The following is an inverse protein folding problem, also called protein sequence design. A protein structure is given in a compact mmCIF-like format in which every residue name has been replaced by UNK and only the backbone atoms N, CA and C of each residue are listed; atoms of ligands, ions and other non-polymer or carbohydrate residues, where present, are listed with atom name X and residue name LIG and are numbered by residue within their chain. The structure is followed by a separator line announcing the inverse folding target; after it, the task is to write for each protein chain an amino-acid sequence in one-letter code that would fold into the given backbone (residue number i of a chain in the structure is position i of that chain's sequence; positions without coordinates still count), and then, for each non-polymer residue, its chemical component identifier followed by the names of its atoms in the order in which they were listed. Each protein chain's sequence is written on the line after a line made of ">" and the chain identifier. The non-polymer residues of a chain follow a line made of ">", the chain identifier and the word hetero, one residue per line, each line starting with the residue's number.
data_IF_485584195910
#
_entry.id   IF_485584195910
#
_cell.length_a   1.000
_cell.length_b   1.000
_cell.length_c   1.000
_cell.angle_alpha   90.00
_cell.angle_beta   90.00
_cell.angle_gamma   90.00
#
_symmetry.space_group_name_H-M   'P 1'
#
loop_
_entity.id
_entity.type
_entity.pdbx_description
1 polymer ?
#
# COMPACT_ATOMS: atom_id res chain seq x y z
N UNK A 1 32.12 9.30 15.85
CA UNK A 1 31.05 8.81 15.97
C UNK A 1 30.28 9.55 14.46
N UNK A 2 29.78 8.54 13.68
CA UNK A 2 29.36 8.69 12.63
C UNK A 2 28.29 10.24 12.32
N UNK A 3 27.98 10.42 10.94
CA UNK A 3 27.11 11.63 10.56
C UNK A 3 25.65 11.43 10.63
N UNK A 4 25.61 9.72 10.63
CA UNK A 4 24.05 9.19 10.64
C UNK A 4 23.56 9.40 12.06
N UNK A 5 24.55 9.04 13.18
CA UNK A 5 23.88 9.16 14.62
C UNK A 5 23.79 10.67 15.01
N UNK A 6 24.57 11.60 14.31
CA UNK A 6 24.37 13.21 14.62
C UNK A 6 23.01 13.44 14.06
N UNK A 7 22.53 13.02 12.64
CA UNK A 7 21.56 13.65 12.29
C UNK A 7 20.36 12.84 12.85
N UNK A 8 20.05 11.68 12.75
CA UNK A 8 18.73 11.07 14.14
C UNK A 8 18.57 11.81 15.51
N UNK A 9 19.84 12.01 16.06
CA UNK A 9 19.94 12.43 16.89
C UNK A 9 19.22 14.07 17.02
N UNK A 10 19.83 15.08 16.27
CA UNK A 10 19.11 16.17 15.99
C UNK A 10 17.72 16.16 15.14
N UNK A 11 17.85 15.08 14.56
CA UNK A 11 15.96 15.32 14.80
C UNK A 11 14.92 14.27 15.47
N UNK A 12 15.63 13.78 16.31
CA UNK A 12 14.73 13.12 17.68
C UNK A 12 14.92 14.67 19.17
N UNK A 13 15.81 15.35 19.66
CA UNK A 13 16.09 16.20 19.83
C UNK A 13 15.75 17.88 19.33
N UNK A 14 15.23 17.85 17.88
CA UNK A 14 14.07 19.03 17.60
C UNK A 14 15.36 19.66 17.19
N UNK A 15 16.73 20.31 16.68
CA UNK A 15 17.93 20.79 16.45
C UNK A 15 17.72 20.67 15.05
N UNK A 16 17.20 19.61 14.32
CA UNK A 16 16.92 19.37 12.79
C UNK A 16 15.45 19.02 12.65
N UNK A 17 14.51 20.15 11.48
CA UNK A 17 13.10 20.04 12.05
C UNK A 17 12.58 20.44 10.21
N UNK A 18 12.30 19.00 9.40
CA UNK A 18 12.06 19.08 8.07
C UNK A 18 10.49 19.50 8.12
N UNK A 19 10.07 20.43 7.27
CA UNK A 19 8.76 21.50 7.60
C UNK A 19 7.89 20.57 6.74
N UNK A 20 7.34 19.56 7.38
CA UNK A 20 6.32 18.76 6.94
C UNK A 20 4.90 19.57 7.27
N UNK A 21 4.46 20.16 8.00
CA UNK A 21 3.33 20.46 7.89
C UNK A 21 3.26 22.67 7.29
N UNK A 22 4.10 23.08 7.41
CA UNK A 22 4.67 24.46 6.58
C UNK A 22 4.50 23.90 5.25
N UNK A 23 5.05 22.94 4.69
CA UNK A 23 4.79 22.95 3.07
C UNK A 23 3.56 21.50 2.94
N UNK A 24 2.58 21.57 3.58
CA UNK A 24 0.82 20.50 3.43
C UNK A 24 0.75 20.92 2.27
N UNK A 25 0.42 22.03 1.47
CA UNK A 25 -0.23 22.40 0.19
C UNK A 25 0.71 21.43 -0.66
N UNK A 26 1.73 21.57 -0.53
CA UNK A 26 2.69 20.79 -1.67
C UNK A 26 2.35 19.20 -1.08
N UNK A 27 2.61 18.83 -0.47
CA UNK A 27 2.48 17.65 0.20
C UNK A 27 0.67 16.90 -0.67
N UNK A 28 -0.07 17.61 0.07
CA UNK A 28 -1.58 17.73 -0.26
C UNK A 28 -2.25 17.27 -2.31
N UNK A 29 -1.12 18.32 -3.03
CA UNK A 29 -0.87 18.53 -4.42
C UNK A 29 -0.35 16.87 -4.35
N UNK A 30 0.78 16.52 -4.11
CA UNK A 30 1.62 15.28 -4.52
C UNK A 30 0.23 14.43 -4.04
N UNK A 31 0.14 13.73 -2.70
CA UNK A 31 -0.96 12.90 -2.40
C UNK A 31 -2.37 12.81 -3.59
N UNK A 32 -2.99 14.47 -3.74
CA UNK A 32 -3.79 14.31 -4.57
C UNK A 32 -3.61 14.18 -6.08
N UNK A 33 -2.39 14.32 -6.44
CA UNK A 33 -2.23 13.44 -7.76
C UNK A 33 -1.36 11.92 -7.44
N UNK A 34 -1.43 11.19 -6.73
CA UNK A 34 -1.00 10.13 -6.74
C UNK A 34 -1.99 9.13 -6.47
N UNK A 35 -3.28 10.07 -5.88
CA UNK A 35 -4.79 9.26 -5.58
C UNK A 35 -5.41 8.62 -6.72
N UNK A 36 -5.16 10.05 -7.07
CA UNK A 36 -6.24 10.75 -8.71
C UNK A 36 -5.36 9.51 -10.18
N UNK A 37 -4.21 9.50 -9.71
CA UNK A 37 -3.27 9.00 -10.90
C UNK A 37 -3.87 7.44 -10.53
N UNK A 38 -3.43 7.08 -9.66
CA UNK A 38 -3.50 5.51 -8.80
C UNK A 38 -5.28 4.96 -9.68
N UNK A 39 -6.22 5.82 -9.16
CA UNK A 39 -7.46 5.75 -9.49
C UNK A 39 -8.00 5.60 -11.13
N UNK A 40 -7.21 6.46 -12.27
CA UNK A 40 -7.52 6.10 -12.87
C UNK A 40 -6.70 5.40 -13.82
N UNK A 41 -5.47 4.59 -13.39
CA UNK A 41 -5.09 3.62 -14.15
C UNK A 41 -6.29 2.54 -14.51
N UNK A 42 -7.08 1.80 -13.40
CA UNK A 42 -7.72 0.89 -13.83
C UNK A 42 -9.04 1.44 -15.23
N UNK A 43 -8.90 2.94 -16.14
CA UNK A 43 -9.23 3.06 -16.98
C UNK A 43 -8.77 2.70 -18.30
N UNK A 44 -7.29 2.65 -18.42
CA UNK A 44 -6.53 2.36 -19.46
C UNK A 44 -5.85 1.07 -19.01
N UNK A 45 -5.63 0.07 -17.87
CA UNK A 45 -5.26 -1.33 -17.68
C UNK A 45 -6.02 -1.69 -16.66
N UNK A 46 -6.98 -2.47 -16.98
CA UNK A 46 -7.95 -3.17 -16.11
C UNK A 46 -7.38 -3.61 -14.75
N UNK A 47 -7.93 -3.51 -13.30
CA UNK A 47 -7.40 -4.58 -12.62
C UNK A 47 -7.19 -5.94 -12.65
N UNK A 48 -6.66 -6.57 -12.30
CA UNK A 48 -6.05 -8.14 -12.79
C UNK A 48 -6.89 -9.04 -11.46
N UNK A 49 -7.39 -9.56 -11.30
CA UNK A 49 -7.89 -10.38 -10.35
C UNK A 49 -7.84 -12.08 -10.71
N UNK A 50 -7.25 -12.64 -9.46
CA UNK A 50 -7.12 -13.87 -10.13
C UNK A 50 -8.18 -15.03 -10.36
N UNK A 51 -7.90 -16.13 -10.70
CA UNK A 51 -9.06 -16.97 -10.45
C UNK A 51 -9.49 -17.81 -9.27
N UNK A 52 -8.85 -17.13 -8.44
CA UNK A 52 -9.25 -17.47 -6.87
C UNK A 52 -10.45 -16.15 -6.74
N UNK A 53 -10.56 -15.48 -7.69
CA UNK A 53 -11.83 -14.15 -6.92
C UNK A 53 -13.11 -14.64 -8.50
N UNK A 54 -12.51 -14.70 -9.31
CA UNK A 54 -13.12 -15.12 -10.77
C UNK A 54 -13.60 -16.51 -11.27
N UNK A 55 -12.87 -16.81 -10.76
CA UNK A 55 -13.21 -18.67 -10.98
C UNK A 55 -12.90 -19.02 -12.40
N UNK A 56 -11.98 -20.30 -13.08
CA UNK A 56 -11.67 -20.74 -14.07
C UNK A 56 -10.67 -21.71 -13.91
N UNK A 57 -9.23 -21.97 -14.84
CA UNK A 57 -8.56 -22.47 -15.43
C UNK A 57 -7.57 -21.73 -15.27
N UNK A 58 -5.98 -21.98 -14.31
CA UNK A 58 -5.31 -21.21 -14.97
C UNK A 58 -3.94 -21.73 -15.43
N UNK A 59 -2.95 -21.78 -16.26
CA UNK A 59 -1.82 -22.77 -16.48
C UNK A 59 -0.55 -21.27 -16.53
N UNK A 60 0.59 -21.98 -15.91
CA UNK A 60 1.80 -21.52 -15.73
C UNK A 60 2.58 -22.05 -16.40
N UNK A 61 3.77 -21.37 -17.76
CA UNK A 61 4.22 -22.15 -18.65
C UNK A 61 5.51 -20.94 -18.34
N UNK A 62 6.42 -22.20 -17.97
CA UNK A 62 7.68 -21.53 -16.70
C UNK A 62 8.87 -21.29 -17.84
N UNK A 63 10.09 -20.97 -17.34
CA UNK A 63 11.25 -20.97 -18.41
C UNK A 63 11.21 -20.46 -20.03
N UNK A 64 10.09 -19.47 -20.35
CA UNK A 64 10.16 -19.62 -21.65
C UNK A 64 11.14 -18.65 -22.45
N UNK A 65 11.17 -19.14 -23.64
CA UNK A 65 12.72 -18.18 -24.48
C UNK A 65 12.17 -17.20 -25.52
N UNK A 66 10.78 -17.26 -25.09
CA UNK A 66 9.79 -15.79 -26.01
C UNK A 66 8.73 -15.73 -25.31
N UNK A 67 7.67 -14.59 -25.07
CA UNK A 67 7.12 -14.21 -24.16
C UNK A 67 5.65 -13.77 -25.01
N UNK A 68 5.41 -13.98 -26.02
CA UNK A 68 4.04 -13.40 -27.08
C UNK A 68 3.29 -14.17 -26.50
N UNK A 69 2.42 -13.48 -26.01
CA UNK A 69 0.94 -13.86 -25.40
C UNK A 69 -0.02 -14.21 -26.62
N UNK A 70 0.41 -13.85 -27.69
CA UNK A 70 -0.68 -14.32 -29.04
C UNK A 70 -0.73 -15.61 -29.33
N UNK A 71 0.75 -16.51 -29.24
CA UNK A 71 1.04 -17.76 -28.86
C UNK A 71 0.10 -18.29 -27.90
N UNK A 72 -0.04 -17.93 -26.25
CA UNK A 72 -0.49 -18.80 -25.72
C UNK A 72 -2.31 -18.79 -25.85
N UNK A 73 -2.63 -17.98 -26.56
CA UNK A 73 -4.12 -17.29 -26.86
C UNK A 73 -4.71 -18.69 -27.60
N UNK A 74 -3.65 -18.18 -29.01
CA UNK A 74 -3.35 -19.86 -30.59
C UNK A 74 -3.37 -20.71 -29.88
N UNK A 75 -3.03 -20.91 -28.93
CA UNK A 75 -2.64 -22.61 -28.23
C UNK A 75 -3.75 -22.86 -27.43
N UNK A 76 -4.44 -22.12 -26.25
CA UNK A 76 -6.00 -22.66 -25.97
C UNK A 76 -6.65 -22.85 -26.67
N UNK A 77 -7.17 -22.18 -27.75
CA UNK A 77 -8.16 -21.63 -28.55
C UNK A 77 -8.44 -23.10 -29.76
N UNK A 78 -6.97 -23.53 -29.86
CA UNK A 78 -6.75 -24.60 -30.85
C UNK A 78 -7.57 -25.88 -30.20
N UNK A 79 -7.49 -26.18 -28.89
CA UNK A 79 -7.91 -26.84 -27.98
C UNK A 79 -9.69 -26.34 -27.52
N UNK A 80 -10.10 -25.64 -27.00
CA UNK A 80 -11.41 -25.06 -27.11
C UNK A 80 -11.36 -24.18 -27.75
N UNK A 81 -12.17 -23.69 -29.06
CA UNK A 81 -12.41 -23.01 -30.08
C UNK A 81 -13.37 -21.86 -28.64
N UNK A 82 -12.98 -20.40 -29.01
CA UNK A 82 -13.63 -19.20 -28.53
C UNK A 82 -13.42 -19.08 -26.94
N UNK A 83 -12.91 -19.64 -26.56
CA UNK A 83 -12.00 -19.64 -25.24
C UNK A 83 -11.89 -18.43 -24.74
N UNK A 84 -12.35 -17.66 -23.72
CA UNK A 84 -11.69 -16.37 -23.59
C UNK A 84 -10.47 -16.79 -22.23
N UNK A 85 -9.63 -15.77 -23.35
CA UNK A 85 -8.07 -16.04 -22.70
C UNK A 85 -7.32 -15.05 -21.68
N UNK A 86 -6.73 -14.80 -20.96
CA UNK A 86 -6.03 -13.58 -20.45
C UNK A 86 -4.51 -14.05 -19.86
N UNK A 87 -4.11 -13.10 -20.80
CA UNK A 87 -2.23 -13.83 -21.32
C UNK A 87 -1.79 -12.79 -20.06
N UNK A 88 -0.64 -12.91 -19.34
CA UNK A 88 0.52 -12.06 -18.56
C UNK A 88 1.62 -12.63 -18.26
N UNK A 89 2.78 -11.89 -18.78
CA UNK A 89 3.94 -12.10 -18.66
C UNK A 89 4.47 -12.06 -17.29
N UNK A 90 4.59 -13.11 -16.40
CA UNK A 90 5.25 -13.06 -14.95
C UNK A 90 6.83 -12.82 -15.11
N UNK A 91 7.59 -12.12 -14.80
CA UNK A 91 9.55 -12.08 -14.89
C UNK A 91 9.84 -11.79 -15.62
N UNK A 92 8.75 -11.90 -16.98
CA UNK A 92 9.92 -11.80 -18.15
C UNK A 92 10.43 -13.31 -18.83
N UNK A 93 10.10 -14.30 -17.85
CA UNK A 93 10.78 -15.90 -17.94
C UNK A 93 9.34 -16.81 -17.88
N UNK A 94 8.00 -16.44 -17.61
CA UNK A 94 7.10 -16.94 -17.63
C UNK A 94 5.91 -16.30 -18.15
N UNK A 95 4.84 -17.44 -18.29
CA UNK A 95 3.57 -16.91 -19.27
C UNK A 95 2.57 -17.74 -18.11
N UNK A 96 1.80 -16.84 -18.00
CA UNK A 96 0.68 -16.99 -17.24
C UNK A 96 -1.10 -16.81 -18.26
N UNK A 97 -1.60 -17.82 -18.53
CA UNK A 97 -2.99 -17.96 -19.25
C UNK A 97 -4.14 -18.11 -18.13
N UNK A 98 -4.72 -17.23 -17.97
CA UNK A 98 -6.43 -17.52 -17.26
C UNK A 98 -7.22 -17.97 -18.08
N UNK A 99 -8.26 -18.87 -18.20
CA UNK A 99 -9.25 -19.00 -19.08
C UNK A 99 -10.40 -19.43 -17.81
N UNK A 100 -11.79 -19.42 -18.77
CA UNK A 100 -13.22 -20.30 -18.39
C UNK A 100 -12.84 -21.74 -17.93
N UNK A 101 -13.74 -22.30 -17.16
CA UNK A 101 -13.69 -23.79 -16.93
C UNK A 101 -13.40 -24.47 -17.84
N UNK A 102 -12.33 -25.35 -17.24
CA UNK A 102 -11.97 -26.24 -18.36
C UNK A 102 -12.30 -27.65 -17.39
N UNK A 103 -12.41 -28.68 -18.44
CA UNK A 103 -12.57 -30.09 -18.13
C UNK A 103 -11.14 -30.62 -17.99
N UNK A 104 -11.24 -31.84 -17.11
CA UNK A 104 -10.14 -32.82 -16.76
C UNK A 104 -8.99 -32.84 -18.14
N UNK A 105 -9.80 -33.33 -19.44
CA UNK A 105 -9.28 -33.45 -20.80
C UNK A 105 -8.83 -32.26 -21.36
N UNK A 106 -9.63 -31.01 -21.38
CA UNK A 106 -9.54 -29.89 -22.01
C UNK A 106 -8.01 -29.33 -21.69
N UNK A 107 -7.89 -29.54 -20.39
CA UNK A 107 -6.72 -28.82 -19.23
C UNK A 107 -5.54 -29.64 -19.54
N UNK A 108 -5.55 -30.80 -19.83
CA UNK A 108 -4.43 -31.96 -19.99
C UNK A 108 -3.75 -31.34 -21.76
N UNK A 109 -4.79 -30.77 -23.02
CA UNK A 109 -4.93 -30.78 -24.21
C UNK A 109 -4.24 -29.29 -24.28
N UNK A 110 -4.48 -28.60 -23.09
CA UNK A 110 -3.72 -27.06 -23.36
C UNK A 110 -3.02 -27.55 -22.97
N UNK A 111 -2.51 -27.80 -22.08
CA UNK A 111 -1.21 -27.80 -21.18
C UNK A 111 -0.22 -28.28 -21.83
N UNK A 112 -0.78 -29.48 -23.23
CA UNK A 112 0.11 -30.35 -23.89
C UNK A 112 0.28 -29.07 -25.09
N UNK A 113 -0.42 -28.24 -25.47
CA UNK A 113 -0.47 -26.92 -26.50
C UNK A 113 0.38 -26.09 -26.22
N UNK A 114 0.15 -25.78 -25.05
CA UNK A 114 1.17 -24.47 -24.03
C UNK A 114 2.43 -24.83 -23.64
N UNK A 115 2.84 -26.46 -23.93
CA UNK A 115 4.47 -26.83 -23.78
C UNK A 115 4.77 -26.80 -24.86
N UNK A 116 4.33 -27.60 -26.21
CA UNK A 116 4.40 -27.35 -27.79
C UNK A 116 4.84 -26.01 -28.21
N UNK A 117 3.94 -25.07 -28.11
CA UNK A 117 4.25 -23.68 -28.83
C UNK A 117 5.54 -23.11 -28.57
N UNK A 118 5.79 -23.13 -26.94
CA UNK A 118 6.61 -22.53 -26.12
C UNK A 118 7.76 -23.63 -26.28
N UNK A 119 7.96 -24.42 -26.47
CA UNK A 119 8.88 -25.50 -27.04
C UNK A 119 9.79 -25.66 -25.56
N UNK A 120 8.83 -25.99 -24.43
CA UNK A 120 9.05 -26.21 -23.29
C UNK A 120 8.57 -27.76 -23.30
N UNK A 121 8.78 -28.24 -21.96
CA UNK A 121 8.59 -29.78 -20.97
C UNK A 121 7.02 -29.45 -20.40
N UNK A 122 6.50 -30.24 -20.80
CA UNK A 122 4.71 -30.17 -19.54
C UNK A 122 5.00 -30.44 -18.78
N UNK A 123 6.10 -31.07 -17.81
CA UNK A 123 6.04 -30.53 -16.86
C UNK A 123 6.32 -29.00 -16.24
N UNK A 124 6.67 -27.99 -16.93
CA UNK A 124 7.16 -26.53 -16.89
C UNK A 124 5.91 -26.00 -16.81
N UNK A 125 4.57 -26.51 -17.41
CA UNK A 125 3.50 -26.21 -17.52
C UNK A 125 2.42 -26.42 -16.39
N UNK A 126 2.38 -25.75 -15.23
CA UNK A 126 1.13 -26.02 -14.37
C UNK A 126 0.43 -25.64 -14.25
N UNK A 127 -0.84 -26.65 -14.22
CA UNK A 127 -2.40 -26.17 -14.39
C UNK A 127 -3.00 -26.00 -12.94
N UNK A 128 -3.54 -24.97 -12.48
CA UNK A 128 -4.98 -24.69 -11.48
C UNK A 128 -6.16 -24.80 -11.76
N UNK A 129 -7.20 -25.06 -10.84
CA UNK A 129 -8.98 -24.74 -11.49
C UNK A 129 -9.21 -24.94 -9.85
N UNK A 130 -10.45 -23.30 -9.82
CA UNK A 130 -11.21 -22.95 -9.27
C UNK A 130 -12.28 -22.74 -10.08
N UNK A 131 -13.45 -23.81 -8.61
CA UNK A 131 -14.72 -23.29 -9.48
C UNK A 131 -15.78 -22.19 -8.73
N UNK A 132 -16.72 -22.22 -9.69
CA UNK A 132 -17.18 -21.20 -9.19
C UNK A 132 -18.23 -20.26 -7.96
N UNK A 133 -18.42 -22.05 -7.50
CA UNK A 133 -18.71 -21.16 -6.12
C UNK A 133 -17.45 -20.51 -4.91
N UNK A 134 -16.76 -21.31 -4.98
CA UNK A 134 -15.27 -20.73 -4.31
C UNK A 134 -15.26 -19.55 -4.46
N UNK A 135 -15.43 -19.21 -6.01
CA UNK A 135 -14.26 -18.12 -6.57
C UNK A 135 -15.23 -16.80 -5.56
N UNK A 136 -16.64 -17.04 -6.27
CA UNK A 136 -17.81 -16.06 -5.58
C UNK A 136 -17.84 -15.50 -3.84
N UNK A 137 -17.75 -17.12 -3.49
CA UNK A 137 -17.56 -17.07 -1.93
C UNK A 137 -16.11 -16.68 -1.27
N UNK A 138 -15.12 -16.70 -1.78
CA UNK A 138 -14.01 -16.05 -1.62
C UNK A 138 -13.99 -14.29 -1.39
N UNK A 139 -14.49 -13.75 -3.06
CA UNK A 139 -14.26 -12.97 -3.23
C UNK A 139 -15.61 -11.76 -2.44
N UNK A 140 -16.47 -12.53 -1.83
CA UNK A 140 -17.59 -12.24 -1.11
C UNK A 140 -16.68 -12.02 0.73
N UNK A 141 -16.18 -12.88 0.91
CA UNK A 141 -15.65 -12.89 2.35
C UNK A 141 -14.48 -11.92 2.23
N UNK A 142 -13.28 -11.71 1.52
CA UNK A 142 -12.13 -11.18 0.91
C UNK A 142 -13.22 -9.10 1.46
N UNK A 143 -14.16 -8.98 0.23
CA UNK A 143 -14.71 -7.48 0.45
C UNK A 143 -15.27 -7.49 1.79
N UNK A 144 -15.84 -8.43 2.59
CA UNK A 144 -17.13 -8.01 3.86
C UNK A 144 -15.30 -8.23 4.93
N UNK A 145 -14.42 -8.94 4.50
CA UNK A 145 -13.35 -8.82 5.56
C UNK A 145 -12.52 -7.51 5.70
N UNK A 146 -12.40 -6.98 4.47
CA UNK A 146 -11.77 -5.37 3.99
C UNK A 146 -12.77 -4.23 4.77
N UNK A 147 -13.95 -4.35 4.50
CA UNK A 147 -15.06 -3.35 5.27
C UNK A 147 -15.06 -3.74 6.47
N UNK A 148 -15.58 -4.85 7.18
CA UNK A 148 -15.40 -4.92 8.65
C UNK A 148 -13.99 -4.57 9.03
N UNK A 149 -12.99 -4.75 8.62
CA UNK A 149 -11.54 -4.52 8.80
C UNK A 149 -11.49 -2.71 9.40
N UNK A 150 -11.85 -2.21 8.08
CA UNK A 150 -11.71 -0.83 8.14
C UNK A 150 -12.53 -0.21 9.06
N UNK A 151 -13.85 -0.82 9.33
CA UNK A 151 -14.75 0.24 10.57
C UNK A 151 -14.39 -0.19 12.01
N UNK A 152 -14.10 -1.61 11.92
CA UNK A 152 -13.54 -1.83 13.50
C UNK A 152 -12.55 -0.84 13.80
N UNK A 153 -11.14 -0.32 13.14
CA UNK A 153 -10.02 -0.12 13.12
C UNK A 153 -10.68 1.63 13.32
N UNK A 154 -11.82 2.22 12.64
CA UNK A 154 -12.31 3.04 12.53
C UNK A 154 -12.76 3.42 14.37
N UNK A 155 -13.56 2.26 14.46
CA UNK A 155 -13.83 2.34 15.58
C UNK A 155 -13.17 2.28 16.99
N UNK A 156 -12.48 1.69 16.68
CA UNK A 156 -10.92 1.51 17.41
C UNK A 156 -10.04 2.81 18.00
N UNK A 157 -10.13 2.99 17.01
CA UNK A 157 -8.97 4.52 16.64
C UNK A 157 -9.88 5.67 17.52
N UNK A 158 -11.94 5.58 17.12
CA UNK A 158 -11.85 6.74 17.49
C UNK A 158 -12.39 6.62 18.93
N UNK A 159 -12.67 5.39 19.83
CA UNK A 159 -12.55 4.82 21.24
C UNK A 159 -11.48 5.50 22.11
N UNK A 160 -9.88 5.12 21.00
CA UNK A 160 -8.84 5.30 21.48
C UNK A 160 -8.36 6.61 21.34
N UNK A 161 -8.22 7.05 20.56
CA UNK A 161 -8.24 8.67 20.07
C UNK A 161 -9.59 9.63 20.90
N UNK A 162 -9.20 10.39 21.81
CA UNK A 162 -10.29 11.34 22.29
C UNK A 162 -10.78 12.47 21.50
N UNK A 163 -10.27 12.45 20.48
CA UNK A 163 -10.83 13.26 19.17
C UNK A 163 -11.14 12.74 17.71
N UNK A 164 -11.72 12.87 17.74
CA UNK A 164 -12.57 12.48 16.21
C UNK A 164 -11.58 12.82 15.08
N UNK A 165 -11.03 13.85 14.67
CA UNK A 165 -10.12 14.47 14.09
C UNK A 165 -8.98 13.26 13.47
N UNK A 166 -8.62 13.04 14.85
CA UNK A 166 -7.52 12.18 14.70
C UNK A 166 -7.77 10.41 13.84
N UNK A 167 -8.98 10.23 14.25
CA UNK A 167 -9.50 8.82 14.02
C UNK A 167 -9.81 9.09 12.47
N UNK A 168 -10.27 10.65 12.09
CA UNK A 168 -10.92 10.42 10.11
C UNK A 168 -9.27 10.74 9.56
N UNK A 169 -8.27 11.87 9.58
CA UNK A 169 -7.59 12.12 9.57
C UNK A 169 -6.44 10.56 9.06
N UNK A 170 -6.74 9.79 10.59
CA UNK A 170 -5.42 8.07 10.36
C UNK A 170 -6.66 7.08 9.08
N UNK A 171 -7.44 7.41 9.01
CA UNK A 171 -8.50 6.73 8.26
C UNK A 171 -8.16 6.96 6.50
N UNK A 172 -8.25 8.21 6.69
CA UNK A 172 -7.90 8.96 5.61
C UNK A 172 -6.48 8.85 4.49
N UNK A 173 -5.63 8.45 5.74
CA UNK A 173 -3.94 7.69 5.50
C UNK A 173 -4.02 6.42 5.18
N UNK A 174 -4.85 5.45 5.92
CA UNK A 174 -5.34 4.02 5.23
C UNK A 174 -5.78 4.22 4.09
N UNK A 175 -6.78 5.18 3.34
CA UNK A 175 -7.66 4.67 2.20
C UNK A 175 -6.57 5.31 0.90
N UNK A 176 -5.65 5.88 1.39
CA UNK A 176 -5.13 6.65 0.52
C UNK A 176 -3.54 5.72 0.21
N UNK A 177 -3.23 4.50 0.99
CA UNK A 177 -2.53 3.46 1.00
C UNK A 177 -2.84 2.78 0.82
N UNK A 178 -4.19 2.14 0.91
CA UNK A 178 -4.94 1.15 -0.24
C UNK A 178 -5.02 1.53 -1.76
N UNK A 179 -5.53 2.73 -2.20
CA UNK A 179 -5.70 3.40 -3.15
C UNK A 179 -4.62 3.44 -3.94
N UNK A 180 -3.36 3.87 -3.06
CA UNK A 180 -2.30 3.52 -4.49
C UNK A 180 -1.94 2.43 -4.29
N UNK A 181 -1.81 1.52 -2.82
CA UNK A 181 -0.98 0.37 -3.80
C UNK A 181 -1.79 -0.48 -4.59
N UNK A 182 -3.32 -0.76 -4.51
CA UNK A 182 -4.45 -1.16 -6.01
C UNK A 182 -3.73 -0.32 -7.60
N UNK A 183 -3.61 0.57 -7.20
CA UNK A 183 -3.35 1.53 -8.33
C UNK A 183 -1.85 1.17 -9.02
N UNK A 184 -0.88 0.54 -8.02
CA UNK A 184 -0.01 0.45 -8.71
C UNK A 184 0.11 -1.01 -9.13
N UNK A 185 -1.10 -1.99 -8.27
CA UNK A 185 -1.17 -3.50 -8.88
C UNK A 185 -1.40 -2.81 -10.12
N UNK A 186 -2.54 -2.38 -10.61
CA UNK A 186 -3.38 -2.46 -11.78
C UNK A 186 -1.97 -1.47 -13.02
N UNK A 187 -1.39 -0.46 -12.63
CA UNK A 187 -0.68 -0.35 -13.30
C UNK A 187 0.76 -1.24 -13.83
N UNK A 188 1.43 -1.79 -12.81
CA UNK A 188 2.53 -3.06 -13.79
C UNK A 188 1.45 -3.79 -13.93
N UNK A 189 0.52 -4.27 -14.11
CA UNK A 189 -0.50 -6.01 -14.02
C UNK A 189 -0.26 -6.85 -13.26
N UNK A 190 0.01 -6.66 -12.28
CA UNK A 190 0.17 -7.37 -11.08
C UNK A 190 -1.20 -7.74 -10.58
N UNK A 191 -1.50 -8.90 -10.57
CA UNK A 191 -2.22 -9.81 -9.72
C UNK A 191 -2.76 -9.50 -8.27
N UNK A 192 -4.61 -9.35 -8.15
CA UNK A 192 -5.09 -9.15 -6.72
C UNK A 192 -5.33 -10.69 -6.55
N UNK A 193 -4.50 -11.51 -5.80
CA UNK A 193 -4.69 -12.38 -5.84
C UNK A 193 -5.58 -12.96 -3.80
N UNK A 194 -6.14 -13.34 -3.08
CA UNK A 194 -6.53 -14.07 -1.91
C UNK A 194 -5.38 -13.33 -1.05
N UNK A 195 -4.31 -13.75 -1.60
CA UNK A 195 -2.63 -14.06 -0.81
C UNK A 195 -2.54 -12.20 -1.09
N UNK A 196 -2.20 -11.53 -2.00
CA UNK A 196 -2.35 -10.14 -2.13
C UNK A 196 -2.95 -9.23 -0.90
N UNK A 197 -4.91 -9.77 -1.08
CA UNK A 197 -5.60 -9.13 -0.19
C UNK A 197 -4.99 -9.34 1.49
N UNK A 198 -4.26 -10.66 1.81
CA UNK A 198 -4.06 -10.66 3.15
C UNK A 198 -2.81 -9.77 3.34
N UNK A 199 -1.91 -9.82 1.97
CA UNK A 199 -0.93 -8.64 2.30
C UNK A 199 -1.38 -7.18 2.10
N UNK A 200 -2.06 -6.76 1.84
CA UNK A 200 -3.13 -5.31 2.12
C UNK A 200 -3.86 -5.42 3.39
N UNK A 201 -4.21 -6.21 4.03
CA UNK A 201 -4.94 -6.03 5.96
C UNK A 201 -3.49 -6.20 6.84
N UNK A 202 -2.17 -6.95 6.27
CA UNK A 202 -1.51 -7.11 7.31
C UNK A 202 -0.35 -5.34 6.83
N UNK A 203 -0.36 -4.74 5.94
CA UNK A 203 0.27 -3.57 5.51
C UNK A 203 -0.18 -2.60 6.65
N UNK A 204 -2.30 -2.31 6.41
CA UNK A 204 -3.30 -1.60 6.84
C UNK A 204 -2.99 -1.63 8.13
N UNK A 205 -2.32 -3.00 9.04
CA UNK A 205 -2.05 -2.89 10.30
C UNK A 205 -1.28 -2.57 10.78
N UNK A 206 0.46 -2.82 10.20
CA UNK A 206 1.49 -2.24 10.04
C UNK A 206 1.73 -0.05 9.98
N UNK A 207 0.72 -0.05 9.01
CA UNK A 207 0.34 1.62 8.89
C UNK A 207 -0.06 2.21 10.17
N UNK A 208 -0.99 1.40 10.35
CA UNK A 208 -2.34 2.05 11.43
C UNK A 208 -1.06 2.12 12.76
N UNK A 209 -0.36 1.46 12.76
CA UNK A 209 0.70 1.42 14.43
C UNK A 209 1.49 2.10 14.15
N UNK A 210 2.02 2.67 12.69
CA UNK A 210 3.27 3.88 12.37
C UNK A 210 1.83 5.38 13.03
N UNK A 211 1.02 5.29 12.52
CA UNK A 211 -0.13 6.28 12.77
C UNK A 211 -0.31 6.79 13.96
N UNK A 212 -0.23 5.63 14.94
CA UNK A 212 -0.82 5.61 16.06
C UNK A 212 0.19 5.81 17.06
N UNK A 213 1.43 5.69 16.80
CA UNK A 213 2.87 6.58 17.46
C UNK A 213 2.81 7.99 17.15
N UNK A 214 2.74 8.58 16.05
CA UNK A 214 2.57 9.97 15.74
C UNK A 214 2.03 10.70 15.72
N UNK A 215 0.74 10.11 16.06
CA UNK A 215 -0.85 10.77 16.23
C UNK A 215 -0.13 10.90 18.03
N UNK A 216 -0.22 9.75 18.77
CA UNK A 216 0.36 9.74 20.40
C UNK A 216 1.27 10.83 20.28
N UNK A 217 2.39 11.44 19.51
CA UNK A 217 3.48 11.98 19.65
C UNK A 217 3.02 13.49 19.58
N UNK A 218 2.26 13.57 18.86
CA UNK A 218 1.23 15.06 18.37
C UNK A 218 0.65 15.48 19.60
N UNK A 219 -0.45 14.36 20.02
CA UNK A 219 -0.96 14.59 21.41
C UNK A 219 -0.08 14.86 22.18
N UNK A 220 1.13 14.32 22.57
CA UNK A 220 1.86 14.93 23.71
C UNK A 220 1.92 16.17 23.39
N UNK A 221 3.05 16.45 22.57
CA UNK A 221 3.46 18.07 21.63
C UNK A 221 2.53 19.20 22.01
N UNK A 222 0.73 18.50 21.63
CA UNK A 222 -0.26 19.45 21.88
C UNK A 222 -1.55 19.97 22.94
N UNK A 223 -0.45 19.24 24.25
CA UNK A 223 -1.34 18.89 25.32
C UNK A 223 -0.64 18.95 26.64
N UNK A 224 0.51 18.59 26.57
CA UNK A 224 1.05 18.76 27.70
C UNK A 224 2.05 20.03 27.42
N UNK A 225 3.18 20.00 26.41
CA UNK A 225 3.49 21.17 25.93
C UNK A 225 2.87 22.60 25.64
N UNK A 226 1.55 22.49 25.21
CA UNK A 226 1.09 23.33 23.83
C UNK A 226 0.07 24.25 24.38
N UNK A 227 -0.20 24.03 26.31
CA UNK A 227 -0.90 25.54 26.93
C UNK A 227 0.46 26.25 27.28
N UNK A 228 1.06 25.77 27.80
CA UNK A 228 2.54 26.59 28.02
C UNK A 228 3.53 26.79 27.11
N UNK A 229 4.06 25.83 26.26
CA UNK A 229 4.72 26.33 24.93
C UNK A 229 4.50 27.66 24.17
N UNK A 230 5.94 28.20 23.63
CA UNK A 230 5.39 29.19 22.74
C UNK A 230 5.36 29.22 21.56
N UNK A 231 4.79 27.81 21.02
CA UNK A 231 5.06 27.03 19.94
C UNK A 231 3.35 27.57 19.21
N UNK A 232 3.21 27.14 18.04
CA UNK A 232 2.14 27.20 17.37
C UNK A 232 1.55 25.65 17.36
N UNK A 233 0.21 25.56 16.72
CA UNK A 233 -0.24 24.50 16.61
C UNK A 233 0.59 23.18 15.97
N UNK A 234 0.49 23.89 14.59
CA UNK A 234 1.16 23.40 13.11
C UNK A 234 2.98 23.25 13.93
N UNK A 235 3.51 24.35 14.46
CA UNK A 235 4.68 23.68 15.02
C UNK A 235 4.92 22.46 16.19
N UNK A 236 3.84 22.37 16.36
CA UNK A 236 3.79 21.10 17.93
C UNK A 236 3.87 20.06 16.78
N UNK A 237 2.83 19.71 16.06
CA UNK A 237 2.53 18.66 14.72
C UNK A 237 3.87 18.55 14.43
N UNK A 238 4.73 19.91 13.73
CA UNK A 238 5.61 19.28 12.83
C UNK A 238 6.63 18.63 13.59
N UNK A 239 6.79 19.27 14.53
CA UNK A 239 7.77 18.45 15.61
C UNK A 239 7.59 17.04 16.30
N UNK A 240 6.40 16.88 16.20
CA UNK A 240 6.01 15.45 16.57
C UNK A 240 6.19 14.42 15.42
N UNK A 241 5.97 15.18 14.23
CA UNK A 241 6.47 14.54 13.56
C UNK A 241 7.64 14.12 12.87
N UNK A 242 8.77 15.06 13.05
CA UNK A 242 10.05 14.71 13.33
C UNK A 242 10.94 13.89 14.39
N UNK A 243 10.15 13.83 15.59
CA UNK A 243 10.77 12.83 16.55
C UNK A 243 10.56 11.52 16.26
N UNK A 244 9.22 11.45 15.81
CA UNK A 244 8.77 9.85 15.65
C UNK A 244 9.31 9.57 14.20
N UNK A 245 9.78 10.48 13.02
CA UNK A 245 10.50 10.02 11.87
C UNK A 245 11.45 8.90 11.59
N UNK A 246 12.58 9.01 12.82
CA UNK A 246 13.58 8.19 12.91
C UNK A 246 13.36 6.47 13.04
N UNK A 247 12.20 6.72 14.10
CA UNK A 247 10.86 5.34 14.33
C UNK A 247 10.73 4.85 12.93
N UNK A 248 9.65 5.47 12.56
CA UNK A 248 8.97 4.99 11.37
C UNK A 248 10.05 4.35 9.90
N UNK A 249 10.72 5.62 10.00
CA UNK A 249 12.02 4.69 8.58
C UNK A 249 12.80 3.48 9.26
N UNK A 250 12.91 3.18 10.76
CA UNK A 250 13.56 2.28 10.87
C UNK A 250 12.25 0.87 11.11
N UNK A 251 11.24 1.44 10.98
CA UNK A 251 10.02 -0.32 11.21
C UNK A 251 10.18 -0.05 9.59
N UNK A 252 9.60 0.56 8.91
CA UNK A 252 9.85 0.66 7.51
C UNK A 252 11.21 -0.22 7.03
N UNK A 253 11.90 0.15 6.83
CA UNK A 253 12.90 -0.87 6.25
C UNK A 253 13.32 -2.32 6.99
N UNK A 254 13.01 -2.21 8.56
CA UNK A 254 12.69 -3.51 8.92
C UNK A 254 12.10 -4.66 8.37
N UNK A 255 10.51 -3.47 7.84
CA UNK A 255 9.91 -4.36 7.42
C UNK A 255 9.82 -4.72 5.34
N UNK A 256 10.47 -3.96 4.76
CA UNK A 256 10.51 -3.84 3.27
C UNK A 256 12.25 -4.93 3.45
N UNK A 257 12.80 -4.93 4.16
CA UNK A 257 14.24 -5.99 4.08
C UNK A 257 13.75 -7.38 3.75
N UNK A 258 13.15 -8.24 4.60
CA UNK A 258 12.79 -9.40 4.48
C UNK A 258 12.06 -9.41 2.98
N UNK A 259 11.02 -8.55 2.95
CA UNK A 259 9.96 -8.26 2.01
C UNK A 259 10.43 -8.41 0.51
N UNK A 260 11.26 -7.60 0.76
CA UNK A 260 12.27 -7.23 -0.29
C UNK A 260 13.10 -8.29 -0.71
N UNK A 261 13.56 -9.09 -0.02
CA UNK A 261 14.53 -10.49 -0.42
C UNK A 261 13.91 -11.27 -0.98
N UNK A 262 12.26 -11.32 0.29
CA UNK A 262 11.42 -12.94 -0.86
C UNK A 262 11.32 -12.17 -2.16
N UNK A 263 10.83 -11.32 -2.28
CA UNK A 263 10.70 -10.59 -3.57
C UNK A 263 11.97 -10.25 -5.14
N UNK A 264 13.01 -10.27 -5.05
CA UNK A 264 13.77 -10.09 -5.53
C UNK A 264 14.84 -11.91 -5.34
N UNK A 265 15.11 -12.04 -4.12
CA UNK A 265 16.38 -13.30 -4.04
C UNK A 265 14.58 -14.72 -4.71
N UNK A 266 13.73 -15.10 -3.80
CA UNK A 266 13.10 -15.52 -3.87
C UNK A 266 12.06 -15.86 -5.40
N UNK A 267 12.05 -14.49 -5.93
CA UNK A 267 11.68 -15.21 -7.15
C UNK A 267 12.69 -15.07 -8.45
N UNK A 268 13.97 -14.31 -8.08
CA UNK A 268 14.47 -14.13 -9.70
C UNK A 268 15.39 -15.79 -9.43
N UNK A 269 15.39 -16.08 -8.11
CA UNK A 269 16.59 -17.07 -8.32
C UNK A 269 16.22 -18.91 -7.29
N UNK A 270 15.54 -18.73 -6.95
CA UNK A 270 14.04 -19.90 -6.41
C UNK A 270 12.94 -20.64 -6.94
N UNK A 271 12.41 -19.57 -8.02
CA UNK A 271 10.86 -19.10 -8.66
C UNK A 271 10.01 -19.47 -7.89
N UNK A 272 9.87 -19.07 -6.74
CA UNK A 272 8.65 -19.03 -5.44
C UNK A 272 7.51 -18.46 -6.15
N UNK A 273 6.75 -18.78 -6.74
CA UNK A 273 5.69 -17.95 -7.28
C UNK A 273 4.37 -17.32 -6.72
N UNK A 274 4.53 -18.20 -5.38
CA UNK A 274 3.46 -18.22 -4.44
C UNK A 274 3.49 -17.07 -3.43
N UNK A 275 4.92 -17.47 -3.04
CA UNK A 275 5.05 -16.36 -1.63
C UNK A 275 5.44 -14.63 -2.29
N UNK A 276 5.62 -14.50 -3.77
CA UNK A 276 5.90 -13.22 -4.19
C UNK A 276 4.96 -12.33 -3.99
N UNK A 277 3.52 -12.95 -4.52
CA UNK A 277 2.04 -12.16 -4.52
C UNK A 277 2.28 -11.57 -2.51
N UNK A 278 2.14 -12.06 -1.91
CA UNK A 278 1.93 -11.59 -0.50
C UNK A 278 3.26 -10.29 -0.14
N UNK A 279 4.34 -10.98 -0.76
CA UNK A 279 5.25 -9.95 -0.32
C UNK A 279 5.50 -8.69 -1.32
N UNK A 280 5.18 -8.55 -2.59
CA UNK A 280 4.80 -7.60 -3.59
C UNK A 280 3.75 -6.73 -2.36
N UNK A 281 2.77 -7.26 -2.37
CA UNK A 281 1.53 -6.16 -1.66
C UNK A 281 2.50 -5.72 -0.39
N UNK A 282 2.85 -6.55 0.35
CA UNK A 282 4.15 -5.93 1.62
C UNK A 282 4.61 -5.10 1.30
N UNK A 283 5.65 -5.41 0.07
CA UNK A 283 6.69 -4.17 -0.02
C UNK A 283 6.31 -3.36 -0.62
N UNK A 284 5.43 -3.25 -1.35
CA UNK A 284 4.77 -2.19 -2.06
C UNK A 284 3.87 -1.00 -1.02
N UNK A 285 2.94 -2.22 -0.39
CA UNK A 285 2.36 -0.96 0.66
C UNK A 285 2.76 -0.59 1.81
N UNK A 286 4.12 -0.77 2.22
CA UNK A 286 4.63 -0.95 3.58
C UNK A 286 5.58 0.43 2.50
N UNK A 287 6.36 0.98 1.47
CA UNK A 287 6.76 1.85 0.98
C UNK A 287 5.24 3.22 1.00
N UNK A 288 4.48 2.67 0.55
CA UNK A 288 3.34 3.51 0.15
C UNK A 288 2.78 3.69 2.14
N UNK A 289 3.18 3.40 2.80
CA UNK A 289 2.57 3.25 4.07
C UNK A 289 3.36 4.61 5.00
N UNK A 290 4.97 4.32 4.48
CA UNK A 290 5.83 5.55 4.95
C UNK A 290 5.43 6.40 4.38
N UNK A 291 5.25 6.59 3.43
CA UNK A 291 4.50 8.03 2.92
C UNK A 291 3.36 8.79 3.38
N UNK A 292 2.03 7.75 3.45
CA UNK A 292 0.76 8.22 4.12
C UNK A 292 0.92 8.73 5.21
N UNK A 293 1.34 8.34 5.99
CA UNK A 293 1.20 8.77 8.06
C UNK A 293 2.06 10.10 8.15
N UNK A 294 2.99 10.21 7.54
CA UNK A 294 4.13 11.79 7.78
C UNK A 294 3.50 12.81 6.66
N UNK A 295 3.05 12.13 5.41
CA UNK A 295 2.47 13.39 4.20
C UNK A 295 1.38 13.67 4.50
N UNK A 296 0.46 13.06 4.57
CA UNK A 296 -1.20 12.94 4.44
C UNK A 296 -1.33 12.63 5.44
N UNK A 297 -1.34 11.88 6.99
CA UNK A 297 -2.14 11.97 8.00
C UNK A 297 -1.84 13.07 8.72
N UNK A 298 -0.44 13.10 9.02
CA UNK A 298 -0.28 14.16 10.08
C UNK A 298 -0.37 15.63 9.46
N UNK A 299 -0.66 16.12 8.20
CA UNK A 299 -0.94 17.27 7.47
C UNK A 299 -2.26 17.82 8.00
N UNK A 300 -3.10 16.58 7.08
CA UNK A 300 -4.41 16.42 7.09
C UNK A 300 -5.22 16.52 8.60
N UNK A 301 -4.34 16.08 10.08
CA UNK A 301 -4.85 16.30 10.94
C UNK A 301 -4.92 17.59 11.70
N UNK A 302 -3.61 18.78 11.30
CA UNK A 302 -3.14 19.50 11.58
C UNK A 302 -4.21 20.59 10.93
N UNK A 303 -4.19 20.74 9.78
CA UNK A 303 -5.32 21.54 9.04
C UNK A 303 -6.53 21.43 9.88
N UNK A 304 -7.31 20.26 10.10
CA UNK A 304 -8.82 20.11 10.31
C UNK A 304 -8.33 20.71 12.34
N UNK A 305 -7.42 21.03 13.02
CA UNK A 305 -7.12 21.35 14.28
C UNK A 305 -7.06 22.95 14.50
N UNK A 306 -6.13 23.20 13.04
CA UNK A 306 -5.88 24.49 13.06
C UNK A 306 -6.99 25.75 12.74
N UNK A 307 -8.36 25.06 11.95
CA UNK A 307 -9.20 25.60 11.89
C UNK A 307 -10.57 25.88 12.93
N UNK A 308 -9.82 25.61 14.01
CA UNK A 308 -11.07 25.21 15.59
C UNK A 308 -10.91 26.81 15.87
N UNK A 309 -11.90 27.50 16.63
CA UNK A 309 -11.68 28.50 17.11
C UNK A 309 -11.19 28.77 18.37
N UNK A 310 -10.82 27.61 18.77
CA UNK A 310 -9.98 27.94 20.20
C UNK A 310 -8.41 27.96 20.01
N UNK A 311 -7.83 27.05 18.71
CA UNK A 311 -6.79 26.91 18.42
C UNK A 311 -5.83 28.18 17.83
N UNK A 312 -6.90 28.58 16.93
CA UNK A 312 -6.75 30.22 16.16
C UNK A 312 -6.54 30.99 17.28
N UNK A 313 -7.41 31.03 17.87
CA UNK A 313 -7.46 32.53 19.24
C UNK A 313 -5.83 32.30 20.20
N UNK A 314 -5.71 31.20 20.59
CA UNK A 314 -4.65 30.66 20.90
C UNK A 314 -2.80 31.15 20.39
N UNK A 315 -3.34 30.34 18.98
CA UNK A 315 -1.97 30.58 18.26
C UNK A 315 -1.47 31.94 17.95
N UNK A 316 -2.78 33.13 17.94
CA UNK A 316 -2.99 34.29 17.33
C UNK A 316 -2.20 35.31 18.92
N UNK A 317 -2.71 34.69 20.15
CA UNK A 317 -2.13 34.87 21.17
C UNK A 317 -0.42 34.95 21.29
N UNK A 318 -0.14 33.52 20.68
CA UNK A 318 1.51 33.23 20.87
C UNK A 318 1.80 33.81 19.43
N UNK A 319 1.30 34.33 18.46
CA UNK A 319 1.95 35.56 17.39
C UNK A 319 2.29 36.58 18.17
N UNK A 320 1.19 37.48 18.98
CA UNK A 320 1.16 38.61 19.68
C UNK A 320 2.19 38.55 20.44
N UNK A 321 2.90 37.73 21.20
CA UNK A 321 3.61 37.44 22.45
C UNK A 321 5.09 37.24 21.82
N UNK A 322 5.18 37.06 20.17
CA UNK A 322 6.61 36.80 19.53
C UNK A 322 6.80 38.25 19.06
N UNK A 323 5.84 38.71 18.23
CA UNK A 323 5.75 40.39 18.04
C UNK A 323 6.78 40.99 19.33
N UNK A 324 5.77 40.85 19.92
CA UNK A 324 6.32 42.24 21.41
C UNK A 324 7.76 41.93 21.86
N UNK A 325 7.91 40.66 21.96
CA UNK A 325 9.67 39.82 22.71
C UNK A 325 10.61 40.39 21.42
N UNK A 326 9.67 40.43 20.23
CA UNK A 326 11.03 40.95 19.04
C UNK A 326 10.92 43.11 18.94
N UNK A 327 9.83 43.35 19.10
CA UNK A 327 10.25 44.78 19.51
C UNK A 327 10.52 45.43 20.81
N UNK A 328 10.90 44.38 21.38
CA UNK A 328 11.66 44.87 23.18
C UNK A 328 10.82 45.63 24.27
N UNK A 329 9.15 45.82 23.68
CA UNK A 329 8.77 46.71 24.55
C UNK A 329 8.57 45.54 26.06
#
# INVERSE_FOLDING_TARGET
>A
MGAMSNFGNDLYTGKLSLPFIPKRRLWFIIAAALVIGAALVPLFRPVQFSIEFTGGSQFTVSNVAETDQALATEAVQSVVPGATTKVTTVGGEAIRVQTDQMSDAETRAVTAALADVYGVDQAEVTSSFIGPSWGADVTRQSLWGLAIFLALTFLILALYFRTWKMSVAAIIGLVDVLIITVGIYALFGFEISPAAVIGFLTILSYALYDTTVVFDKIRENTTEDGENSGRLFGESVNLAVNQTLVRSINTTIVAILPTGAILFIGALWLGAQTLTDISLSIFVGTIVAAYSTVFVAAPLYSLMRENEPAIKARDERVRASRELALTGA
#
